data_IF_978225935420
#
_entry.id   IF_978225935420
#
_cell.length_a   1.000
_cell.length_b   1.000
_cell.length_c   1.000
_cell.angle_alpha   90.00
_cell.angle_beta   90.00
_cell.angle_gamma   90.00
#
_symmetry.space_group_name_H-M   'P 1'
#
loop_
_entity.id
_entity.type
_entity.pdbx_description
1 polymer ?
#
# COMPACT_ATOMS: atom_id res chain seq x y z
N UNK A 1 -2.15 17.52 -29.85
CA UNK A 1 -3.04 16.57 -28.27
C UNK A 1 -2.20 16.77 -27.30
N UNK A 2 -2.69 17.54 -26.29
CA UNK A 2 -1.85 17.68 -25.36
C UNK A 2 -1.87 16.47 -24.12
N UNK A 3 -1.08 16.51 -23.17
CA UNK A 3 -0.86 16.07 -21.42
C UNK A 3 -1.41 16.79 -20.86
N UNK A 4 -2.41 16.82 -19.76
CA UNK A 4 -2.41 17.56 -18.26
C UNK A 4 -1.95 17.04 -17.42
N UNK A 5 -1.09 17.66 -16.62
CA UNK A 5 -0.55 17.42 -15.75
C UNK A 5 -1.15 18.02 -14.19
N UNK A 6 -1.39 17.25 -12.98
CA UNK A 6 -2.23 17.56 -12.43
C UNK A 6 -1.28 17.08 -10.72
N UNK A 7 0.05 17.61 -10.27
CA UNK A 7 0.92 16.58 -9.40
C UNK A 7 -0.11 17.51 -8.01
N UNK A 8 0.38 16.51 -6.67
CA UNK A 8 -0.48 17.03 -5.30
C UNK A 8 0.45 18.13 -4.99
N UNK A 9 2.08 17.90 -4.79
CA UNK A 9 2.45 18.78 -4.25
C UNK A 9 3.95 18.88 -5.14
N UNK A 10 4.70 20.39 -5.15
CA UNK A 10 5.61 21.06 -5.70
C UNK A 10 5.58 20.58 -6.88
N UNK A 11 5.10 21.47 -7.49
CA UNK A 11 4.60 21.75 -9.26
C UNK A 11 5.70 22.22 -9.60
N UNK A 12 6.63 23.19 -9.30
CA UNK A 12 7.71 23.35 -10.36
C UNK A 12 8.52 22.00 -10.57
N UNK A 13 9.28 21.29 -9.57
CA UNK A 13 9.85 20.17 -9.26
C UNK A 13 9.15 18.99 -10.42
N UNK A 14 7.78 18.67 -10.64
CA UNK A 14 6.89 17.95 -11.98
C UNK A 14 7.15 18.74 -12.95
N UNK A 15 6.95 19.66 -13.20
CA UNK A 15 7.19 20.75 -13.97
C UNK A 15 8.50 20.58 -14.51
N UNK A 16 9.58 20.61 -14.34
CA UNK A 16 10.48 20.51 -14.21
C UNK A 16 11.30 18.73 -14.87
N UNK A 17 11.06 17.92 -14.42
CA UNK A 17 11.01 16.23 -14.63
C UNK A 17 10.21 16.15 -15.97
N UNK A 18 9.02 16.55 -15.41
CA UNK A 18 8.68 16.23 -17.33
C UNK A 18 9.00 16.89 -18.32
N UNK A 19 9.30 18.04 -18.11
CA UNK A 19 10.05 18.94 -19.11
C UNK A 19 11.26 18.55 -19.64
N UNK A 20 11.70 17.46 -18.76
CA UNK A 20 13.40 17.18 -18.98
C UNK A 20 12.65 15.64 -19.92
N UNK A 21 11.86 14.63 -19.33
CA UNK A 21 11.52 13.57 -20.11
C UNK A 21 10.30 13.33 -21.22
N UNK A 22 9.78 14.48 -20.66
CA UNK A 22 8.66 14.41 -22.37
C UNK A 22 8.64 15.90 -23.38
N UNK A 23 9.85 16.21 -23.66
CA UNK A 23 10.67 17.19 -24.32
C UNK A 23 9.67 17.59 -25.70
N UNK A 24 8.91 16.02 -26.41
CA UNK A 24 8.61 16.87 -27.43
C UNK A 24 6.83 16.53 -27.02
N UNK A 25 6.15 16.49 -26.19
CA UNK A 25 4.99 16.30 -26.12
C UNK A 25 4.61 17.68 -25.32
N UNK A 26 3.45 18.05 -25.77
CA UNK A 26 2.27 19.48 -25.08
C UNK A 26 1.85 19.23 -24.14
N UNK A 27 2.63 20.07 -22.66
CA UNK A 27 2.51 19.88 -21.43
C UNK A 27 1.36 20.74 -20.95
N UNK A 28 0.48 20.53 -20.89
CA UNK A 28 -0.37 21.93 -20.05
C UNK A 28 -0.17 21.34 -18.31
N UNK A 29 -0.77 22.00 -17.43
CA UNK A 29 -0.82 22.44 -15.89
C UNK A 29 -1.96 22.72 -15.42
N UNK A 30 -2.41 21.71 -15.12
CA UNK A 30 -3.69 21.97 -14.09
C UNK A 30 -3.84 23.29 -12.91
N UNK A 31 -4.47 24.54 -12.97
CA UNK A 31 -5.70 24.52 -13.89
C UNK A 31 -5.74 24.81 -15.08
N UNK A 32 -4.26 25.79 -15.83
CA UNK A 32 -3.96 25.96 -16.71
C UNK A 32 -4.63 25.54 -17.80
N UNK A 33 -5.69 24.74 -18.31
CA UNK A 33 -5.84 24.45 -19.71
C UNK A 33 -6.42 24.94 -20.73
N UNK A 34 -6.10 25.66 -22.08
CA UNK A 34 -6.50 26.39 -22.99
C UNK A 34 -7.88 25.68 -23.77
N UNK A 35 -7.58 24.55 -24.04
CA UNK A 35 -8.49 23.59 -25.16
C UNK A 35 -8.89 22.20 -24.10
N UNK A 36 -10.02 21.91 -23.47
CA UNK A 36 -10.07 20.83 -22.92
C UNK A 36 -10.21 19.48 -23.84
N UNK A 37 -10.47 19.81 -25.05
CA UNK A 37 -10.90 18.54 -26.14
C UNK A 37 -9.23 18.40 -26.78
N UNK A 38 -8.32 19.04 -26.78
CA UNK A 38 -7.30 19.02 -26.88
C UNK A 38 -6.80 17.91 -25.80
N UNK A 39 -7.15 17.63 -25.11
CA UNK A 39 -6.38 16.24 -23.72
C UNK A 39 -6.33 15.30 -23.75
N UNK A 40 -5.85 14.75 -24.37
CA UNK A 40 -6.10 12.94 -24.36
C UNK A 40 -5.25 12.45 -23.21
N UNK A 41 -4.06 12.16 -22.53
CA UNK A 41 -3.77 12.10 -21.47
C UNK A 41 -3.63 12.90 -20.02
N UNK A 42 -3.97 12.15 -18.99
CA UNK A 42 -3.92 13.42 -17.85
C UNK A 42 -3.12 12.08 -16.89
N UNK A 43 -2.16 13.02 -15.87
CA UNK A 43 -0.90 12.48 -15.27
C UNK A 43 -1.43 13.21 -13.67
N UNK A 44 -1.94 12.61 -12.89
CA UNK A 44 -2.56 13.13 -11.79
C UNK A 44 -2.36 12.16 -10.59
N UNK A 45 -2.57 12.57 -9.52
CA UNK A 45 -2.44 11.94 -8.28
C UNK A 45 -4.01 11.77 -7.97
N UNK A 46 -4.50 12.94 -8.26
CA UNK A 46 -6.30 12.56 -8.07
C UNK A 46 -6.46 13.56 -9.02
N UNK A 47 -7.98 13.47 -9.17
CA UNK A 47 -8.72 14.16 -10.17
C UNK A 47 -10.18 14.34 -9.76
N UNK A 48 -11.12 15.20 -9.78
CA UNK A 48 -12.31 15.69 -9.36
C UNK A 48 -13.28 14.80 -10.64
N UNK A 49 -13.99 13.82 -11.05
CA UNK A 49 -14.64 13.55 -12.13
C UNK A 49 -15.35 14.14 -12.82
N UNK A 50 -15.88 15.79 -12.61
CA UNK A 50 -16.68 17.00 -12.88
C UNK A 50 -15.17 17.64 -13.90
N UNK A 51 -14.79 17.31 -13.22
CA UNK A 51 -13.16 18.21 -14.07
C UNK A 51 -12.33 17.06 -15.07
N UNK A 52 -12.52 15.67 -15.04
CA UNK A 52 -12.44 14.75 -15.96
C UNK A 52 -13.12 14.67 -16.91
N UNK A 53 -14.55 14.90 -17.10
CA UNK A 53 -15.52 15.06 -17.39
C UNK A 53 -15.60 16.09 -18.56
N UNK A 54 -14.97 17.13 -18.53
CA UNK A 54 -14.36 18.41 -19.90
C UNK A 54 -13.52 18.03 -20.56
N UNK A 55 -12.63 16.90 -20.59
CA UNK A 55 -11.70 16.46 -21.54
C UNK A 55 -12.15 15.03 -22.46
N UNK A 56 -13.39 15.76 -23.61
CA UNK A 56 -13.98 14.04 -24.27
C UNK A 56 -13.34 13.90 -24.89
N UNK A 57 -12.00 13.95 -24.92
CA UNK A 57 -10.47 13.18 -25.76
C UNK A 57 -10.05 12.18 -24.97
N UNK A 58 -10.22 12.61 -23.65
CA UNK A 58 -9.52 11.62 -22.46
C UNK A 58 -9.71 10.29 -22.86
N UNK A 59 -8.60 9.53 -22.53
CA UNK A 59 -7.85 8.09 -23.43
C UNK A 59 -7.29 7.01 -22.00
N UNK A 60 -6.08 8.12 -21.52
CA UNK A 60 -6.06 7.76 -20.66
C UNK A 60 -5.20 8.71 -19.45
N UNK A 61 -5.78 7.95 -18.13
CA UNK A 61 -5.61 8.34 -16.92
C UNK A 61 -3.90 7.87 -16.26
N UNK A 62 -2.67 8.37 -16.39
CA UNK A 62 -1.45 7.97 -15.82
C UNK A 62 -1.72 8.64 -13.95
N UNK A 63 -1.61 7.32 -13.13
CA UNK A 63 -2.04 7.61 -11.67
C UNK A 63 -0.20 7.78 -11.22
N UNK A 64 0.03 8.98 -10.32
CA UNK A 64 1.18 8.91 -10.11
C UNK A 64 1.69 8.70 -8.14
N UNK A 65 0.63 7.81 -8.21
CA UNK A 65 0.41 7.17 -7.19
C UNK A 65 0.49 5.23 -7.51
N UNK A 66 0.40 4.65 -6.42
CA UNK A 66 0.19 3.11 -6.98
C UNK A 66 -1.30 2.58 -6.24
N UNK A 67 -2.21 3.74 -5.34
CA UNK A 67 -3.43 3.77 -5.08
C UNK A 67 -4.57 4.06 -6.17
N UNK A 68 -5.32 3.47 -6.33
CA UNK A 68 -5.87 4.32 -7.89
C UNK A 68 -7.67 4.23 -7.18
N UNK A 69 -7.99 3.99 -5.70
CA UNK A 69 -8.94 4.20 -5.11
C UNK A 69 -9.76 5.46 -5.87
N UNK A 70 -8.95 6.30 -5.53
CA UNK A 70 -9.65 7.58 -6.33
C UNK A 70 -10.36 8.33 -7.41
N UNK A 71 -9.88 7.10 -8.36
CA UNK A 71 -10.14 7.38 -9.89
C UNK A 71 -11.62 6.33 -9.96
N UNK A 72 -12.16 5.70 -8.96
CA UNK A 72 -13.32 5.04 -8.89
C UNK A 72 -14.05 5.09 -7.88
N UNK A 73 -14.18 6.04 -7.38
CA UNK A 73 -14.84 6.42 -5.69
C UNK A 73 -16.26 6.52 -6.66
N UNK A 74 -16.24 7.52 -7.90
CA UNK A 74 -17.99 8.11 -8.29
C UNK A 74 -18.01 7.23 -9.86
N UNK A 75 -17.24 6.18 -9.49
CA UNK A 75 -17.88 4.75 -10.65
C UNK A 75 -16.64 4.80 -11.78
N UNK A 76 -15.91 4.36 -12.57
CA UNK A 76 -14.53 3.99 -13.11
C UNK A 76 -14.34 5.31 -14.43
N UNK A 77 -13.82 6.03 -14.69
CA UNK A 77 -13.69 6.86 -16.07
C UNK A 77 -14.06 5.78 -17.06
N UNK A 78 -14.30 6.15 -18.41
CA UNK A 78 -14.22 5.26 -19.87
C UNK A 78 -13.15 5.62 -19.81
N UNK A 79 -11.78 6.36 -20.05
CA UNK A 79 -10.62 6.16 -19.67
C UNK A 79 -9.86 5.14 -18.62
N UNK A 80 -8.88 4.69 -19.84
CA UNK A 80 -7.45 3.52 -19.37
C UNK A 80 -6.68 4.50 -18.11
N UNK A 81 -6.96 3.74 -16.91
CA UNK A 81 -5.84 3.95 -15.68
C UNK A 81 -5.27 3.21 -15.39
N UNK A 82 -3.92 4.09 -15.93
CA UNK A 82 -2.53 3.10 -15.66
C UNK A 82 -1.66 3.24 -14.81
N UNK A 83 -1.88 2.59 -13.23
CA UNK A 83 -1.13 2.77 -11.98
C UNK A 83 0.70 2.98 -12.18
N UNK A 84 0.79 4.02 -11.18
CA UNK A 84 2.24 4.18 -10.97
C UNK A 84 2.64 2.40 -10.48
N UNK A 85 3.50 1.48 -10.49
CA UNK A 85 4.56 -0.03 -10.11
C UNK A 85 5.45 0.29 -9.67
N UNK A 86 6.16 1.45 -9.12
CA UNK A 86 7.70 1.50 -8.57
C UNK A 86 8.33 0.54 -8.10
N UNK A 87 8.87 -0.57 -8.67
CA UNK A 87 9.82 -0.93 -7.86
C UNK A 87 10.79 -0.19 -6.44
N UNK A 88 10.96 0.82 -6.77
CA UNK A 88 11.64 1.71 -5.23
C UNK A 88 10.76 2.24 -4.51
N UNK A 89 9.35 2.27 -4.40
CA UNK A 89 8.29 2.18 -3.37
C UNK A 89 8.08 0.63 -2.82
N UNK A 90 7.99 -0.31 -3.67
CA UNK A 90 7.91 -1.76 -3.17
C UNK A 90 9.23 -2.03 -2.14
N UNK A 91 9.95 -1.77 -2.42
CA UNK A 91 11.66 -1.85 -1.48
C UNK A 91 11.19 -1.03 -0.69
N UNK A 92 11.17 0.50 -0.16
CA UNK A 92 10.61 1.21 0.60
C UNK A 92 9.75 0.20 1.91
N UNK A 93 8.51 -0.32 1.10
CA UNK A 93 7.58 -0.77 1.46
C UNK A 93 8.02 -2.14 2.61
N UNK A 94 9.11 -2.64 2.01
CA UNK A 94 9.62 -4.23 2.55
C UNK A 94 10.49 -3.91 3.45
N UNK A 95 10.83 -2.86 3.18
CA UNK A 95 12.30 -2.42 4.61
C UNK A 95 11.62 -2.19 5.65
N UNK A 96 10.29 -0.99 5.58
CA UNK A 96 9.49 -1.02 6.35
C UNK A 96 8.89 -2.13 6.99
N UNK A 97 8.18 -3.17 6.61
CA UNK A 97 7.39 -4.55 6.95
C UNK A 97 8.03 -5.15 7.55
N UNK A 98 9.80 -5.00 6.99
CA UNK A 98 10.81 -5.96 7.66
C UNK A 98 11.50 -5.76 9.51
N UNK A 99 11.40 -3.68 9.22
CA UNK A 99 11.88 -3.15 10.18
C UNK A 99 10.70 -3.70 11.52
N UNK A 100 9.60 -3.97 11.22
CA UNK A 100 8.66 -3.10 12.40
C UNK A 100 8.29 -4.91 13.02
N UNK A 101 8.14 -6.09 12.00
CA UNK A 101 8.10 -7.22 12.14
C UNK A 101 9.12 -7.81 13.28
N UNK A 102 10.75 -7.60 12.67
CA UNK A 102 12.10 -7.62 13.33
C UNK A 102 11.74 -7.26 14.78
N UNK A 103 11.29 -5.62 14.77
CA UNK A 103 11.03 -4.76 16.13
C UNK A 103 10.38 -6.06 16.90
N UNK A 104 9.37 -6.45 17.01
CA UNK A 104 8.58 -7.03 17.83
C UNK A 104 8.85 -8.56 17.87
N UNK A 105 9.47 -9.08 17.09
CA UNK A 105 10.01 -10.64 17.07
C UNK A 105 11.01 -10.23 17.98
N UNK A 106 12.04 -9.36 18.02
CA UNK A 106 12.96 -9.28 18.60
C UNK A 106 13.02 -8.73 19.99
N UNK A 107 11.46 -7.63 20.16
CA UNK A 107 11.19 -7.52 21.80
C UNK A 107 11.75 -6.23 21.56
N UNK A 108 12.20 -4.93 20.83
CA UNK A 108 13.07 -4.44 20.96
C UNK A 108 12.60 -3.09 21.89
N UNK A 109 11.34 -3.24 21.69
CA UNK A 109 10.32 -2.34 22.61
C UNK A 109 10.29 -2.57 23.79
N UNK A 110 10.80 -3.51 24.60
CA UNK A 110 10.92 -3.95 25.56
C UNK A 110 12.91 -3.45 26.30
N UNK A 111 13.33 -3.59 25.34
CA UNK A 111 14.97 -3.33 25.51
C UNK A 111 15.78 -1.72 25.21
N UNK A 112 14.61 -0.93 24.57
CA UNK A 112 14.84 0.61 24.86
C UNK A 112 14.60 1.23 26.06
N UNK A 113 15.08 0.66 26.93
CA UNK A 113 14.99 1.21 28.53
C UNK A 113 16.11 2.11 28.97
N UNK A 114 15.90 3.71 28.84
CA UNK A 114 17.10 4.63 29.17
C UNK A 114 17.78 4.66 30.45
N UNK A 115 17.83 3.94 30.87
CA UNK A 115 18.20 3.64 32.71
C UNK A 115 18.74 2.96 33.18
N UNK A 116 19.77 2.35 32.73
CA UNK A 116 20.94 1.33 33.53
C UNK A 116 20.73 -0.06 32.99
N UNK A 117 21.79 -0.96 33.61
CA UNK A 117 22.00 -2.29 33.33
C UNK A 117 20.61 -3.01 33.16
N UNK A 118 20.29 -2.83 34.51
CA UNK A 118 19.09 -3.87 34.64
C UNK A 118 18.01 -4.48 33.40
N UNK A 119 18.15 -5.60 33.11
CA UNK A 119 17.79 -6.02 32.15
C UNK A 119 18.83 -6.27 30.82
N UNK A 120 20.45 -5.87 31.18
CA UNK A 120 21.52 -6.47 30.22
C UNK A 120 21.30 -8.25 30.56
N UNK A 121 20.85 -8.81 29.61
CA UNK A 121 20.96 -10.18 29.56
C UNK A 121 20.18 -10.96 28.06
N UNK A 122 21.05 -12.22 28.08
CA UNK A 122 20.43 -13.08 26.93
C UNK A 122 18.88 -12.85 26.99
N UNK A 123 17.91 -12.90 25.75
CA UNK A 123 16.60 -12.87 25.74
C UNK A 123 16.76 -14.02 24.25
N UNK A 124 15.63 -14.98 25.32
CA UNK A 124 15.24 -15.98 24.28
C UNK A 124 13.68 -15.76 23.63
N UNK A 125 14.63 -15.33 21.87
CA UNK A 125 13.49 -14.42 20.73
C UNK A 125 13.79 -15.91 20.02
N UNK A 126 12.38 -15.67 19.47
CA UNK A 126 12.20 -16.56 18.02
C UNK A 126 13.35 -16.46 16.95
N UNK A 127 13.79 -17.60 16.42
CA UNK A 127 14.12 -17.51 15.52
C UNK A 127 13.73 -17.09 13.81
N UNK A 128 14.40 -17.08 13.08
CA UNK A 128 13.42 -16.11 11.61
C UNK A 128 12.51 -17.59 11.01
N UNK A 129 13.33 -19.16 10.97
CA UNK A 129 12.22 -20.08 11.10
C UNK A 129 11.40 -20.20 11.50
N UNK A 130 11.29 -19.84 12.74
CA UNK A 130 10.36 -19.99 13.84
C UNK A 130 9.29 -18.99 13.88
N UNK A 131 9.68 -18.23 13.31
CA UNK A 131 8.83 -16.70 12.90
C UNK A 131 7.72 -16.66 11.73
N UNK A 132 7.09 -17.53 11.54
CA UNK A 132 6.11 -17.56 10.11
C UNK A 132 5.66 -15.85 9.88
N UNK A 133 6.26 -15.36 9.11
CA UNK A 133 5.38 -13.56 8.21
C UNK A 133 4.21 -14.41 7.44
N UNK A 134 3.00 -13.87 7.30
CA UNK A 134 1.82 -13.57 6.54
C UNK A 134 1.73 -12.62 5.77
N UNK A 135 1.82 -12.45 4.99
CA UNK A 135 1.17 -11.20 3.20
C UNK A 135 -0.07 -11.35 3.38
N UNK A 136 -0.38 -10.61 3.44
CA UNK A 136 -2.72 -10.15 3.00
C UNK A 136 -2.21 -9.21 1.66
N UNK A 137 -2.47 -9.77 0.93
CA UNK A 137 -2.42 -9.86 -1.06
C UNK A 137 -0.87 -10.01 -1.59
N UNK A 138 -1.05 -10.75 -2.36
CA UNK A 138 0.17 -11.47 -2.98
C UNK A 138 0.56 -10.65 -4.31
N UNK A 139 0.19 -9.60 -4.62
CA UNK A 139 0.94 -8.59 -5.74
C UNK A 139 2.28 -8.23 -6.06
N UNK A 140 2.38 -6.90 -6.99
CA UNK A 140 3.40 -6.84 -6.62
C UNK A 140 4.31 -5.98 -5.48
N UNK A 141 4.03 -5.60 -4.14
CA UNK A 141 4.18 -5.03 -3.05
C UNK A 141 4.13 -6.28 -2.29
N UNK A 142 3.41 -7.09 -2.12
CA UNK A 142 3.30 -7.91 -1.33
C UNK A 142 4.45 -8.90 -1.47
N UNK A 143 4.34 -9.25 -2.70
CA UNK A 143 5.50 -10.61 -3.47
C UNK A 143 6.73 -10.38 -3.20
N UNK A 144 7.22 -8.89 -3.20
CA UNK A 144 8.63 -7.87 -2.88
C UNK A 144 8.57 -7.72 -1.40
N UNK A 145 7.50 -7.75 -0.62
CA UNK A 145 8.04 -8.13 1.20
C UNK A 145 7.88 -9.73 1.41
N UNK A 146 7.13 -10.32 0.48
CA UNK A 146 7.47 -11.79 1.05
C UNK A 146 8.89 -12.35 0.73
N UNK A 147 9.25 -11.69 -0.37
CA UNK A 147 10.95 -11.88 -0.67
C UNK A 147 12.04 -11.62 0.33
N UNK A 148 11.51 -10.34 0.62
CA UNK A 148 12.54 -10.19 1.67
C UNK A 148 12.56 -11.13 3.13
N UNK A 149 11.31 -11.07 3.57
CA UNK A 149 11.29 -12.41 4.29
C UNK A 149 11.96 -13.44 4.14
N UNK A 150 11.86 -13.81 2.94
CA UNK A 150 12.38 -15.43 2.89
C UNK A 150 13.82 -15.27 2.85
N UNK A 151 14.58 -13.50 2.32
CA UNK A 151 15.73 -13.93 2.20
C UNK A 151 16.28 -13.71 3.46
N UNK A 152 15.64 -13.47 4.66
CA UNK A 152 15.72 -13.72 6.41
C UNK A 152 15.62 -14.77 6.81
N UNK A 153 15.25 -15.84 6.16
CA UNK A 153 15.00 -17.41 6.69
C UNK A 153 13.82 -17.12 7.30
N UNK A 154 12.73 -16.35 7.28
CA UNK A 154 10.90 -17.16 7.60
C UNK A 154 10.57 -17.54 6.31
N UNK A 155 9.53 -18.72 6.80
CA UNK A 155 8.69 -18.55 6.38
C UNK A 155 7.42 -18.26 5.76
N UNK A 156 6.94 -17.75 4.97
CA UNK A 156 6.19 -16.88 4.78
C UNK A 156 4.80 -17.47 3.69
N UNK A 157 3.78 -17.52 4.86
CA UNK A 157 2.58 -16.93 4.30
C UNK A 157 1.77 -16.50 3.49
N UNK A 158 0.81 -16.63 2.39
CA UNK A 158 0.54 -15.40 1.42
C UNK A 158 -0.93 -15.47 1.80
N UNK A 159 -1.88 -14.90 1.39
CA UNK A 159 -3.18 -14.72 1.47
C UNK A 159 -3.37 -13.88 0.11
N UNK A 160 -4.87 -14.07 -0.89
CA UNK A 160 -5.36 -13.45 -1.46
C UNK A 160 -6.80 -14.35 -2.16
N UNK A 161 -7.46 -13.36 -2.76
CA UNK A 161 -8.82 -14.43 -3.34
C UNK A 161 -8.59 -15.63 -4.18
N UNK A 162 -7.61 -15.48 -5.12
CA UNK A 162 -7.25 -16.88 -5.84
C UNK A 162 -6.25 -17.81 -5.45
N UNK A 163 -5.33 -17.02 -4.35
CA UNK A 163 -4.32 -18.03 -4.29
C UNK A 163 -3.42 -17.89 -5.28
N UNK A 164 -2.27 -18.60 -4.66
CA UNK A 164 -0.67 -18.31 -5.71
C UNK A 164 0.28 -19.58 -5.71
N UNK A 165 0.62 -20.20 -6.74
CA UNK A 165 1.84 -21.20 -6.64
C UNK A 165 3.01 -20.25 -6.78
N UNK A 166 3.38 -19.14 -6.80
CA UNK A 166 3.91 -18.36 -7.57
C UNK A 166 4.83 -17.68 -5.87
N UNK A 167 6.06 -17.72 -5.81
CA UNK A 167 6.94 -16.77 -4.92
C UNK A 167 7.13 -17.77 -3.77
N UNK A 168 7.52 -19.08 -3.87
CA UNK A 168 7.33 -19.93 -2.75
C UNK A 168 7.15 -19.67 -1.80
N UNK A 169 6.09 -19.66 -1.35
CA UNK A 169 5.42 -19.34 -0.12
C UNK A 169 4.20 -20.26 0.44
N UNK A 170 3.65 -20.59 1.26
CA UNK A 170 2.33 -21.38 1.43
C UNK A 170 1.43 -20.58 1.19
N UNK A 171 0.93 -20.49 0.36
CA UNK A 171 -0.68 -20.14 -0.21
C UNK A 171 -1.93 -20.11 0.55
N UNK A 172 -2.97 -19.46 1.01
CA UNK A 172 -4.23 -19.55 1.37
C UNK A 172 -5.23 -18.92 0.37
N UNK A 173 -5.96 -19.14 0.19
CA UNK A 173 -6.75 -18.48 -1.11
C UNK A 173 -8.53 -18.26 -0.38
N UNK A 174 -8.46 -17.26 -0.62
CA UNK A 174 -10.76 -16.86 -0.27
C UNK A 174 -11.19 -16.86 1.32
N UNK A 175 -12.10 -16.80 1.44
CA UNK A 175 -12.35 -16.54 2.76
C UNK A 175 -12.56 -17.37 3.29
N UNK A 176 -12.80 -18.77 3.47
CA UNK A 176 -12.61 -20.01 3.79
C UNK A 176 -11.27 -20.43 4.79
N UNK A 177 -10.01 -19.89 3.81
CA UNK A 177 -8.95 -20.07 4.37
C UNK A 177 -7.92 -19.20 5.42
N UNK A 178 -9.00 -18.11 5.24
CA UNK A 178 -8.28 -16.63 5.73
C UNK A 178 -8.06 -16.96 7.07
N UNK A 179 -9.25 -17.58 7.94
CA UNK A 179 -9.07 -17.83 9.42
C UNK A 179 -7.59 -18.80 9.61
N UNK A 180 -7.25 -19.92 8.66
CA UNK A 180 -5.99 -20.83 8.75
C UNK A 180 -4.98 -19.62 8.82
N UNK A 181 -4.85 -19.20 7.95
CA UNK A 181 -3.66 -18.33 7.16
C UNK A 181 -3.17 -17.21 8.50
N UNK A 182 -3.98 -16.66 9.33
CA UNK A 182 -4.35 -15.80 10.20
C UNK A 182 -3.49 -16.59 11.82
N UNK A 183 -4.18 -18.03 11.73
CA UNK A 183 -3.56 -18.47 13.06
C UNK A 183 -1.84 -19.14 12.85
N UNK A 184 -1.91 -19.33 11.12
CA UNK A 184 -0.56 -19.86 11.19
C UNK A 184 0.62 -19.02 10.99
N UNK A 185 0.40 -17.50 11.24
CA UNK A 185 1.31 -16.57 11.06
C UNK A 185 1.53 -15.67 12.08
N UNK A 186 2.85 -15.46 12.61
CA UNK A 186 3.18 -14.63 13.98
C UNK A 186 3.48 -13.37 13.63
N UNK A 187 3.09 -12.74 12.34
CA UNK A 187 2.81 -11.31 11.50
C UNK A 187 2.42 -11.55 10.85
N UNK A 188 1.46 -10.61 10.46
CA UNK A 188 0.36 -10.53 9.53
C UNK A 188 0.58 -9.00 9.04
N UNK A 189 1.24 -8.84 7.62
CA UNK A 189 2.10 -7.71 6.77
C UNK A 189 0.63 -7.50 5.60
N UNK A 190 -0.61 -6.15 5.98
CA UNK A 190 -1.27 -6.06 5.15
C UNK A 190 -0.95 -5.31 4.03
N UNK A 191 -1.42 -5.35 2.70
CA UNK A 191 -0.77 -4.55 1.51
C UNK A 191 -2.08 -4.77 0.50
N UNK A 192 -3.25 -5.05 0.71
CA UNK A 192 -4.53 -4.89 0.30
C UNK A 192 -4.55 -3.79 -0.25
N UNK A 193 -5.33 -3.74 -1.37
CA UNK A 193 -6.59 -2.34 -1.82
C UNK A 193 -7.22 -1.93 -1.17
N UNK A 194 -8.23 -0.92 -1.13
CA UNK A 194 -9.57 -0.79 -0.38
C UNK A 194 -10.55 -1.10 -2.01
N UNK A 195 -11.03 -2.00 -1.35
CA UNK A 195 -12.35 -2.43 -2.38
C UNK A 195 -13.42 -2.77 -1.47
N UNK A 196 -14.51 -3.34 -2.28
CA UNK A 196 -15.77 -3.84 -1.44
C UNK A 196 -15.40 -5.56 -0.87
N UNK A 197 -14.57 -6.17 -1.91
CA UNK A 197 -14.10 -7.12 -0.77
C UNK A 197 -13.26 -6.73 0.75
N UNK A 198 -12.56 -6.20 0.49
CA UNK A 198 -11.14 -5.88 1.35
C UNK A 198 -11.65 -5.14 2.43
N UNK A 199 -12.78 -4.04 2.24
CA UNK A 199 -13.44 -3.33 3.81
C UNK A 199 -13.94 -4.11 4.65
N UNK A 200 -13.55 -4.06 6.00
CA UNK A 200 -14.10 -4.71 7.35
C UNK A 200 -13.52 -6.29 6.91
N UNK A 201 -12.37 -6.46 6.47
CA UNK A 201 -12.45 -8.11 6.20
C UNK A 201 -11.22 -8.18 7.49
N UNK A 202 -10.66 -7.50 8.27
CA UNK A 202 -10.79 -7.57 9.65
C UNK A 202 -11.10 -7.40 10.81
N UNK A 203 -12.24 -7.90 11.16
CA UNK A 203 -13.38 -7.80 12.58
C UNK A 203 -13.09 -8.26 13.44
N UNK A 204 -13.64 -8.05 14.71
CA UNK A 204 -13.06 -8.87 16.16
C UNK A 204 -13.11 -10.12 15.90
N UNK A 205 -13.94 -11.04 14.96
CA UNK A 205 -13.67 -12.31 14.68
C UNK A 205 -12.04 -12.59 14.22
N UNK A 206 -11.74 -12.19 13.07
CA UNK A 206 -10.94 -12.78 12.43
C UNK A 206 -9.18 -11.76 13.39
N UNK A 207 -9.65 -10.93 14.59
CA UNK A 207 -8.51 -10.32 15.24
C UNK A 207 -8.36 -11.46 16.15
N UNK A 208 -9.25 -12.09 16.84
CA UNK A 208 -9.43 -13.09 17.55
C UNK A 208 -8.12 -14.45 17.21
N UNK A 209 -8.37 -14.48 15.77
CA UNK A 209 -7.50 -16.04 15.37
C UNK A 209 -6.37 -15.02 15.02
N UNK A 210 -5.83 -14.61 15.33
CA UNK A 210 -4.13 -14.37 15.39
C UNK A 210 -3.45 -14.55 16.28
N UNK A 211 -3.55 -15.29 17.38
CA UNK A 211 -3.04 -16.08 18.23
C UNK A 211 -1.83 -15.24 18.51
N UNK A 212 -1.84 -14.13 18.80
CA UNK A 212 -0.85 -13.11 19.46
C UNK A 212 0.31 -12.42 18.69
N UNK A 213 -0.43 -12.38 16.92
CA UNK A 213 0.59 -11.99 16.02
C UNK A 213 0.86 -10.66 15.89
N UNK A 214 2.22 -10.22 15.24
CA UNK A 214 1.98 -8.45 15.28
C UNK A 214 0.99 -8.13 13.97
N UNK A 215 0.52 -7.07 13.89
CA UNK A 215 -0.47 -6.52 12.72
C UNK A 215 0.69 -5.59 12.17
N UNK A 216 0.73 -5.49 10.90
CA UNK A 216 1.42 -4.25 10.41
C UNK A 216 0.64 -4.30 9.36
N UNK A 217 -0.35 -2.95 9.07
CA UNK A 217 -0.87 -1.92 8.37
C UNK A 217 -0.47 -1.08 7.54
N UNK A 218 0.20 -1.47 6.21
CA UNK A 218 0.78 -0.48 5.14
C UNK A 218 -0.03 -0.46 3.81
N UNK A 219 -1.30 -0.94 3.76
CA UNK A 219 -2.19 -1.08 2.42
C UNK A 219 -3.19 0.29 2.65
N UNK A 220 -4.77 -0.77 4.05
CA UNK A 220 -5.25 0.52 3.40
C UNK A 220 -6.24 0.40 4.89
N UNK A 221 -6.00 1.79 5.56
CA UNK A 221 -7.05 1.70 6.70
C UNK A 221 -8.54 1.13 6.89
N UNK A 222 -9.37 0.54 5.83
CA UNK A 222 -10.59 0.31 5.53
C UNK A 222 -10.40 -1.63 5.59
N UNK A 223 -9.59 -1.69 5.81
CA UNK A 223 -9.28 -3.00 6.11
C UNK A 223 -9.32 -3.48 6.90
N UNK A 224 -9.29 -2.67 8.42
CA UNK A 224 -9.82 -2.78 9.64
C UNK A 224 -11.32 -2.13 9.74
N UNK A 225 -12.54 -3.08 10.06
CA UNK A 225 -13.26 -3.35 10.42
C UNK A 225 -13.97 -2.04 11.33
N UNK A 226 -13.19 -2.09 12.81
CA UNK A 226 -13.21 -1.06 13.58
C UNK A 226 -12.11 -0.76 14.08
N UNK A 227 -11.33 0.48 14.80
CA UNK A 227 -10.55 0.91 15.49
C UNK A 227 -10.92 0.24 17.09
N UNK A 228 -11.94 0.48 17.86
CA UNK A 228 -12.17 -0.36 18.91
C UNK A 228 -12.04 -1.77 18.90
N UNK A 229 -12.67 -2.80 17.87
CA UNK A 229 -12.09 -3.94 18.11
C UNK A 229 -10.45 -4.66 17.64
N UNK A 230 -9.51 -3.51 16.88
CA UNK A 230 -8.15 -3.92 16.96
C UNK A 230 -7.97 -3.04 18.39
N UNK A 231 -8.50 -2.53 19.08
CA UNK A 231 -8.01 -2.12 20.01
C UNK A 231 -8.39 -3.50 21.37
N UNK A 232 -9.61 -3.36 21.18
CA UNK A 232 -10.10 -4.76 21.73
C UNK A 232 -9.05 -6.22 22.04
N UNK A 233 -8.89 -6.04 20.68
CA UNK A 233 -8.33 -7.74 20.16
C UNK A 233 -6.26 -7.35 21.14
N UNK A 234 -5.70 -6.12 20.64
CA UNK A 234 -4.55 -5.95 21.05
C UNK A 234 -4.77 -6.39 23.08
N UNK A 235 -5.91 -5.57 23.30
CA UNK A 235 -5.78 -5.72 24.96
C UNK A 235 -6.06 -7.19 25.76
N UNK A 236 -7.00 -7.76 24.90
CA UNK A 236 -6.90 -9.22 25.47
C UNK A 236 -5.72 -10.09 24.64
N UNK A 237 -4.88 -9.65 23.70
CA UNK A 237 -3.67 -10.17 23.58
C UNK A 237 -3.65 -10.93 22.03
N UNK A 238 -5.02 -11.33 21.84
CA UNK A 238 -5.06 -11.48 20.55
C UNK A 238 -4.00 -11.29 19.11
N UNK A 239 -4.05 -10.24 19.35
CA UNK A 239 -3.10 -9.43 18.71
C UNK A 239 -2.07 -8.98 19.40
N UNK A 240 -0.76 -8.97 19.15
CA UNK A 240 0.68 -9.26 20.20
C UNK A 240 0.78 -7.08 19.91
N UNK A 241 0.65 -6.85 18.57
CA UNK A 241 1.09 -5.62 18.83
C UNK A 241 0.55 -4.96 17.29
N UNK A 242 0.11 -3.55 16.90
CA UNK A 242 0.06 -2.73 16.01
C UNK A 242 0.71 -2.18 15.65
N UNK A 243 0.76 -1.87 13.98
CA UNK A 243 1.72 -0.86 13.13
C UNK A 243 0.44 -0.09 12.38
N UNK A 244 0.28 0.64 12.53
CA UNK A 244 -0.51 1.19 11.32
C UNK A 244 -0.29 2.56 11.02
N UNK A 245 0.50 2.16 9.33
CA UNK A 245 0.62 3.36 8.78
C UNK A 245 -0.35 4.41 7.83
N UNK A 246 -1.42 3.57 8.07
CA UNK A 246 -2.51 3.83 7.33
C UNK A 246 -3.78 3.44 8.19
N UNK A 247 -4.90 4.56 8.52
CA UNK A 247 -6.01 4.87 8.92
C UNK A 247 -7.20 4.47 8.46
N UNK A 248 -8.53 4.48 8.84
CA UNK A 248 -9.90 5.27 8.26
C UNK A 248 -10.55 5.66 9.33
N UNK A 249 -10.87 7.49 9.49
CA UNK A 249 -10.28 7.77 8.41
C UNK A 249 -8.46 8.13 8.84
N UNK A 250 -8.35 8.78 7.47
CA UNK A 250 -6.47 9.15 7.65
C UNK A 250 -6.76 11.10 7.23
N UNK A 251 -5.86 11.44 8.14
CA UNK A 251 -5.09 11.22 9.63
C UNK A 251 -6.70 10.40 10.57
N UNK A 252 -6.29 9.79 11.75
CA UNK A 252 -7.25 9.50 12.59
C UNK A 252 -7.50 10.26 13.06
N UNK A 253 -9.06 10.70 13.85
CA UNK A 253 -9.79 11.38 14.75
C UNK A 253 -8.92 11.45 15.67
N UNK A 254 -8.84 12.96 16.54
CA UNK A 254 -7.51 13.30 17.73
C UNK A 254 -8.41 12.69 18.97
N UNK A 255 -9.71 11.79 18.83
CA UNK A 255 -10.40 11.01 20.07
C UNK A 255 -10.10 9.49 19.70
N UNK A 256 -9.74 9.09 18.79
CA UNK A 256 -9.32 7.53 18.57
C UNK A 256 -8.87 6.73 19.56
N UNK A 257 -8.93 5.88 19.42
CA UNK A 257 -8.82 4.71 20.68
C UNK A 257 -7.22 4.28 20.24
N UNK A 258 -6.83 4.35 19.50
CA UNK A 258 -5.38 4.09 19.16
C UNK A 258 -4.77 4.80 19.72
N UNK A 259 -4.60 6.36 19.59
CA UNK A 259 -3.69 7.16 20.08
C UNK A 259 -3.13 6.94 21.83
N UNK A 260 -1.92 7.11 22.33
CA UNK A 260 -1.93 6.89 23.79
C UNK A 260 -1.99 5.10 23.61
N UNK A 261 -1.77 4.47 22.93
CA UNK A 261 -1.88 2.57 23.51
C UNK A 261 -0.24 2.32 23.12
N UNK A 262 0.40 1.36 24.49
CA UNK A 262 1.59 0.92 24.39
C UNK A 262 1.74 0.05 23.33
N UNK A 263 0.95 -0.32 22.20
CA UNK A 263 1.33 -1.70 21.80
C UNK A 263 1.00 -1.60 20.70
N UNK A 264 0.29 -0.26 20.27
CA UNK A 264 -0.08 0.33 19.01
C UNK A 264 0.91 1.78 18.32
N UNK A 265 1.24 1.33 17.53
CA UNK A 265 2.39 2.39 16.63
C UNK A 265 1.60 2.97 15.70
N UNK A 266 1.92 3.81 15.09
CA UNK A 266 0.91 4.88 13.86
C UNK A 266 2.03 6.03 13.44
N UNK A 267 2.08 5.82 12.45
CA UNK A 267 3.04 6.35 11.64
C UNK A 267 2.16 7.27 9.98
N UNK A 268 2.09 8.04 9.47
CA UNK A 268 1.82 8.94 8.73
C UNK A 268 2.05 9.01 7.32
N UNK A 269 1.38 7.59 7.05
CA UNK A 269 1.55 7.14 5.35
C UNK A 269 2.58 7.56 5.03
N UNK A 270 3.56 6.47 5.22
CA UNK A 270 4.86 6.73 5.07
C UNK A 270 6.11 5.74 4.57
N UNK A 271 5.28 4.55 4.75
CA UNK A 271 5.66 3.08 4.67
C UNK A 271 6.37 3.15 2.52
N UNK A 272 5.70 3.51 2.08
CA UNK A 272 6.41 3.65 0.67
C UNK A 272 5.75 5.21 0.11
N UNK A 273 6.90 5.91 0.01
CA UNK A 273 6.74 6.95 -0.66
C UNK A 273 6.68 6.78 -2.13
N UNK A 274 6.36 7.85 -2.79
CA UNK A 274 6.69 8.12 -4.52
C UNK A 274 7.73 9.19 -4.54
N UNK A 275 8.45 8.37 -5.64
CA UNK A 275 10.28 8.97 -5.76
C UNK A 275 9.89 9.33 -6.74
N UNK A 276 9.71 11.18 -6.87
CA UNK A 276 9.35 11.76 -8.46
C UNK A 276 10.26 11.59 -9.43
N UNK A 277 11.29 11.44 -9.19
CA UNK A 277 12.86 11.24 -10.40
C UNK A 277 12.21 9.77 -10.69
N UNK A 278 12.08 8.68 -10.15
CA UNK A 278 11.60 7.28 -10.26
C UNK A 278 10.23 7.23 -11.42
N UNK A 279 9.05 7.94 -10.19
CA UNK A 279 7.58 7.84 -11.01
C UNK A 279 8.05 8.76 -12.46
N UNK A 280 8.35 9.78 -12.51
CA UNK A 280 8.43 10.54 -13.10
C UNK A 280 8.67 9.97 -15.17
N UNK A 281 10.04 9.07 -14.37
CA UNK A 281 10.81 8.20 -15.47
C UNK A 281 9.41 6.80 -16.19
N UNK A 282 8.82 6.02 -15.29
CA UNK A 282 7.93 5.14 -14.83
C UNK A 282 7.04 5.91 -15.84
N UNK A 283 6.03 7.05 -15.89
CA UNK A 283 5.05 7.80 -16.65
C UNK A 283 5.55 8.19 -17.66
N UNK A 284 6.52 8.67 -17.91
CA UNK A 284 7.22 9.10 -19.41
C UNK A 284 7.26 7.96 -19.85
N UNK A 285 7.88 6.55 -19.55
CA UNK A 285 7.81 5.27 -20.52
C UNK A 285 6.51 4.77 -20.61
N UNK A 286 5.15 5.01 -20.26
CA UNK A 286 4.12 4.55 -19.97
C UNK A 286 3.63 5.84 -21.47
N UNK A 287 3.68 6.95 -21.59
CA UNK A 287 3.45 7.79 -22.23
C UNK A 287 4.21 7.31 -24.14
N UNK A 288 5.11 6.55 -24.04
CA UNK A 288 5.70 6.58 -24.82
C UNK A 288 5.32 5.56 -25.70
N UNK A 289 5.05 4.38 -24.33
CA UNK A 289 4.25 3.06 -25.47
C UNK A 289 2.97 3.45 -25.66
N UNK A 290 1.85 4.36 -25.75
CA UNK A 290 0.71 4.64 -25.78
C UNK A 290 1.09 5.72 -26.76
N UNK A 291 2.11 6.23 -26.96
CA UNK A 291 2.29 6.77 -28.70
C UNK A 291 2.54 6.19 -29.74
N UNK A 292 3.27 4.88 -29.05
CA UNK A 292 3.71 3.92 -30.36
C UNK A 292 2.71 3.02 -30.62
N UNK A 293 1.45 3.12 -29.83
CA UNK A 293 0.61 2.45 -29.83
C UNK A 293 0.60 1.35 -29.15
N UNK A 294 1.28 0.69 -28.42
CA UNK A 294 1.36 -0.19 -27.13
C UNK A 294 0.73 -0.03 -26.02
N UNK A 295 0.55 -0.96 -25.55
CA UNK A 295 -0.43 -1.31 -24.53
C UNK A 295 0.75 -1.03 -22.61
N UNK A 296 0.25 0.65 -22.25
CA UNK A 296 0.75 0.74 -21.04
C UNK A 296 0.60 -0.52 -19.86
N UNK A 297 1.78 -0.15 -19.07
CA UNK A 297 1.53 -0.86 -18.20
C UNK A 297 2.30 -0.83 -16.67
N UNK A 298 1.00 -1.06 -15.26
CA UNK A 298 0.53 -1.98 -15.49
C UNK A 298 -0.97 -0.96 -15.66
N UNK A 299 -2.06 -1.65 -16.11
CA UNK A 299 -3.38 -0.94 -16.35
C UNK A 299 -4.39 -2.21 -14.96
N UNK A 300 -5.23 -0.93 -14.57
CA UNK A 300 -5.87 -1.48 -13.72
C UNK A 300 -7.05 -1.85 -14.22
N UNK A 301 -7.69 -3.49 -13.80
CA UNK A 301 -8.58 -3.72 -14.05
C UNK A 301 -10.08 -2.89 -13.37
N UNK A 302 -10.80 -2.61 -14.09
CA UNK A 302 -11.76 -2.00 -13.65
C UNK A 302 -13.16 -2.53 -12.60
N UNK A 303 -12.88 -4.00 -12.77
CA UNK A 303 -13.80 -4.74 -12.24
C UNK A 303 -13.33 -5.25 -11.09
N UNK A 304 -12.10 -5.56 -10.86
CA UNK A 304 -11.10 -5.47 -9.77
C UNK A 304 -11.04 -4.34 -8.97
N UNK A 305 -11.18 -3.12 -9.48
CA UNK A 305 -10.65 -2.01 -8.29
C UNK A 305 -9.14 -2.10 -8.72
N UNK A 306 -8.03 -2.81 -8.73
CA UNK A 306 -6.72 -2.31 -8.71
C UNK A 306 -5.93 -2.91 -9.81
#
# INVERSE_FOLDING_TARGET
VAILVNPYAEPEMWRELFGELLPDEDLWYWPDCSDPTAVEMVIAWRMRRSDLATFTNLTHILSMGAGTEQWQKDGSPEAMIVRLSDPNMSNEMAAYAVHWVTHFQRGFEKTFTPAGLDGWGARDTPTPPEYPVGILGLGTIGGRIGAAFQSLGHPVNGWSRRGTDALGVTSYAGDDELGDFLAASRAVVNVLPDTQSTRGLLDATRFAQFGGATFVNIGRGTVVASEDDLVAAVNAGDVGAAVLDVTSPEPPDASSPLFGHDRIVITPHIAGTTQPRSAAGLIAANVARIRAGEEPFPVVDPDAGY
#
